data_IF_614009892566
#
_entry.id   IF_614009892566
#
_cell.length_a   1.000
_cell.length_b   1.000
_cell.length_c   1.000
_cell.angle_alpha   90.00
_cell.angle_beta   90.00
_cell.angle_gamma   90.00
#
_symmetry.space_group_name_H-M   'P 1'
#
loop_
_entity.id
_entity.type
_entity.pdbx_description
1 polymer ?
#
# COMPACT_ATOMS: atom_id res chain seq x y z
N UNK A 1 -0.25 30.98 4.07
CA UNK A 1 -0.29 29.45 4.80
C UNK A 1 -1.05 28.76 4.79
N UNK A 2 -0.72 27.96 3.21
CA UNK A 2 -1.24 27.17 2.51
C UNK A 2 -1.17 25.81 3.48
N UNK A 3 -3.03 25.47 3.61
CA UNK A 3 -3.01 24.09 4.46
C UNK A 3 -2.59 22.84 3.70
N UNK A 4 -1.24 22.01 4.26
CA UNK A 4 -0.99 20.81 3.62
C UNK A 4 -2.41 19.84 4.30
N UNK A 5 -3.39 19.84 3.64
CA UNK A 5 -4.39 18.88 4.10
C UNK A 5 -3.35 17.58 3.34
N UNK A 6 -3.29 16.81 4.66
CA UNK A 6 -2.71 15.04 4.54
C UNK A 6 -3.89 14.19 3.92
N UNK A 7 -3.52 13.66 2.63
CA UNK A 7 -4.09 12.67 2.04
C UNK A 7 -3.63 10.67 2.17
N UNK A 8 -4.87 10.23 2.29
CA UNK A 8 -4.82 9.27 2.68
C UNK A 8 -5.22 8.43 0.96
N UNK A 9 -5.30 6.88 1.63
CA UNK A 9 -5.70 5.52 0.35
C UNK A 9 -5.85 5.06 1.40
N UNK A 10 -7.00 4.33 1.77
CA UNK A 10 -7.61 3.31 2.74
C UNK A 10 -7.85 2.29 1.68
N UNK A 11 -7.37 1.18 2.11
CA UNK A 11 -7.37 -0.17 1.45
C UNK A 11 -7.40 -1.02 2.43
N UNK A 12 -8.71 -1.93 2.20
CA UNK A 12 -9.56 -2.76 2.57
C UNK A 12 -8.45 -4.03 2.65
N UNK A 13 -9.06 -5.38 2.68
CA UNK A 13 -8.39 -6.79 2.64
C UNK A 13 -7.73 -6.90 1.77
N UNK A 14 -6.63 -8.08 2.06
CA UNK A 14 -5.81 -8.17 0.97
C UNK A 14 -5.55 -9.78 1.06
N UNK A 15 -5.91 -10.48 1.68
CA UNK A 15 -5.67 -11.54 1.69
C UNK A 15 -4.66 -12.16 1.01
N UNK A 16 -3.24 -12.03 1.28
CA UNK A 16 -2.07 -12.78 0.34
C UNK A 16 -2.03 -12.29 -1.21
N UNK A 17 -3.00 -11.33 -1.97
CA UNK A 17 -2.80 -11.21 -3.17
C UNK A 17 -1.85 -10.13 -3.32
N UNK A 18 -0.70 -10.51 -2.83
CA UNK A 18 0.60 -9.40 -3.78
C UNK A 18 0.77 -8.80 -4.71
N UNK A 19 0.74 -9.87 -5.77
CA UNK A 19 0.39 -9.15 -7.22
C UNK A 19 -0.85 -7.97 -7.65
N UNK A 20 -1.59 -7.96 -7.06
CA UNK A 20 -2.36 -7.34 -7.18
C UNK A 20 -2.12 -5.94 -6.07
N UNK A 21 -1.84 -6.29 -4.81
CA UNK A 21 -1.31 -5.10 -3.91
C UNK A 21 -0.26 -4.17 -5.05
N UNK A 22 0.53 -5.09 -5.46
CA UNK A 22 1.84 -4.16 -6.40
C UNK A 22 1.43 -3.19 -7.44
N UNK A 23 0.25 -4.11 -8.10
CA UNK A 23 -0.36 -3.41 -9.03
C UNK A 23 -1.54 -1.94 -8.09
N UNK A 24 -2.05 -2.53 -7.42
CA UNK A 24 -2.80 -1.10 -6.29
C UNK A 24 -1.91 0.29 -6.39
N UNK A 25 -0.56 -0.13 -5.45
CA UNK A 25 0.43 0.78 -5.32
C UNK A 25 0.75 1.35 -6.40
N UNK A 26 1.12 0.74 -7.87
CA UNK A 26 1.49 1.32 -9.07
C UNK A 26 0.24 2.31 -9.55
N UNK A 27 -0.69 2.07 -9.60
CA UNK A 27 -2.12 2.96 -9.57
C UNK A 27 -2.26 4.22 -9.34
N UNK A 28 -1.88 4.04 -7.52
CA UNK A 28 -2.06 5.22 -6.94
C UNK A 28 -0.86 5.97 -6.54
N UNK A 29 0.12 5.85 -7.47
CA UNK A 29 1.16 6.33 -7.59
C UNK A 29 2.36 6.23 -6.31
N UNK A 30 2.64 5.21 -5.25
CA UNK A 30 3.51 4.52 -5.10
C UNK A 30 4.45 3.83 -5.59
N UNK A 31 5.58 4.02 -5.34
CA UNK A 31 6.77 3.41 -6.11
C UNK A 31 8.19 3.28 -4.94
N UNK A 32 8.97 2.16 -5.39
CA UNK A 32 10.43 2.14 -4.38
C UNK A 32 10.96 2.62 -4.43
N UNK A 33 11.44 3.49 -3.04
CA UNK A 33 12.85 3.81 -2.75
C UNK A 33 13.19 3.28 -1.68
N UNK A 34 14.60 2.55 -2.26
CA UNK A 34 15.24 1.69 -1.95
C UNK A 34 14.37 0.59 -1.53
N UNK A 35 14.45 0.01 -0.50
CA UNK A 35 13.56 -0.59 0.71
C UNK A 35 12.28 -0.32 0.91
N UNK A 36 12.00 1.00 0.58
CA UNK A 36 10.61 1.23 0.86
C UNK A 36 9.73 1.94 0.24
N UNK A 37 8.22 1.49 0.08
CA UNK A 37 7.45 1.83 -0.59
C UNK A 37 6.56 3.11 -0.26
N UNK A 38 6.70 4.28 -0.95
CA UNK A 38 6.13 5.91 -1.21
C UNK A 38 5.85 6.19 -2.13
N UNK A 39 5.03 7.74 -1.95
CA UNK A 39 4.07 8.02 -2.44
C UNK A 39 5.15 9.79 -2.73
N UNK A 40 5.34 10.26 -3.51
CA UNK A 40 5.92 11.77 -3.93
C UNK A 40 5.57 12.98 -3.54
N UNK A 41 4.35 12.70 -3.15
CA UNK A 41 2.98 14.00 -2.55
C UNK A 41 2.68 13.66 -1.07
N UNK A 42 3.68 12.90 -0.60
CA UNK A 42 3.81 12.54 1.27
C UNK A 42 2.02 11.72 1.27
N UNK A 43 1.70 11.10 0.81
CA UNK A 43 0.01 10.30 1.00
C UNK A 43 0.25 9.06 1.83
N UNK A 44 -0.64 8.63 2.95
CA UNK A 44 -0.35 8.01 3.94
C UNK A 44 -1.31 6.95 3.55
N UNK A 45 -0.93 5.47 3.19
CA UNK A 45 -1.11 3.93 2.92
C UNK A 45 -1.84 3.71 4.22
N UNK A 46 -3.36 3.27 4.29
CA UNK A 46 -3.76 2.82 5.27
C UNK A 46 -4.41 1.39 5.06
N UNK A 47 -4.08 0.62 5.76
CA UNK A 47 -4.62 -0.56 5.79
C UNK A 47 -5.80 -0.75 6.77
N UNK A 48 -6.72 -1.55 6.47
CA UNK A 48 -8.12 -1.83 7.56
C UNK A 48 -8.07 -2.98 8.12
N UNK A 49 -7.06 -3.82 7.82
CA UNK A 49 -7.26 -5.09 8.47
C UNK A 49 -6.45 -6.48 7.00
N UNK A 50 -6.78 -7.45 7.83
CA UNK A 50 -6.58 -8.65 6.88
C UNK A 50 -5.40 -8.57 5.86
N UNK A 51 -4.48 -8.17 6.02
CA UNK A 51 -3.13 -8.24 5.06
C UNK A 51 -2.90 -10.19 4.98
N UNK A 52 -3.10 -10.94 6.05
CA UNK A 52 -2.29 -12.33 5.65
C UNK A 52 -4.02 -13.39 6.97
N UNK A 53 -4.47 -13.67 5.39
CA UNK A 53 -5.53 -14.97 5.41
C UNK A 53 -5.57 -15.71 4.21
N UNK A 54 -5.98 -16.71 4.36
CA UNK A 54 -6.17 -18.27 2.99
C UNK A 54 -5.14 -18.06 1.74
N UNK A 55 -4.54 -16.60 1.60
CA UNK A 55 -3.57 -16.72 0.22
C UNK A 55 -2.78 -17.15 0.12
N UNK A 56 -1.58 -17.88 -0.79
CA UNK A 56 -0.46 -18.83 -1.24
C UNK A 56 0.68 -17.95 -0.95
N UNK A 57 0.77 -16.52 -0.95
CA UNK A 57 1.64 -16.08 -1.35
C UNK A 57 2.13 -14.88 0.07
N UNK A 58 1.52 -15.60 1.31
CA UNK A 58 1.97 -14.40 2.54
C UNK A 58 3.57 -13.82 3.01
N UNK A 59 4.36 -14.03 2.24
CA UNK A 59 5.71 -13.93 2.34
C UNK A 59 5.94 -12.25 1.73
N UNK A 60 5.56 -12.82 0.21
CA UNK A 60 5.51 -11.39 -0.37
C UNK A 60 4.95 -9.48 -0.13
N UNK A 61 3.66 -10.13 0.66
CA UNK A 61 2.89 -9.21 1.33
C UNK A 61 3.40 -8.31 2.88
N UNK A 62 4.51 -9.35 2.45
CA UNK A 62 5.23 -8.55 4.42
C UNK A 62 6.30 -8.21 4.08
N UNK A 63 7.27 -7.90 3.10
CA UNK A 63 8.40 -7.72 2.53
C UNK A 63 8.69 -6.43 2.09
#
# INVERSE_FOLDING_TARGET
MTETSEQYDIVGDVHGCGAELETLLAKLGYGLEGDVIRHADQRRFIFLGDLVDRGPDTVRVLR
#
